data_IF_959427886808
#
_entry.id   IF_959427886808
#
_cell.length_a   1.000
_cell.length_b   1.000
_cell.length_c   1.000
_cell.angle_alpha   90.00
_cell.angle_beta   90.00
_cell.angle_gamma   90.00
#
_symmetry.space_group_name_H-M   'P 1'
#
loop_
_entity.id
_entity.type
_entity.pdbx_description
1 polymer ?
#
# COMPACT_ATOMS: atom_id res chain seq x y z
N UNK A 1 -1.71 40.83 -4.74
CA UNK A 1 -0.98 39.75 -4.24
C UNK A 1 -0.89 38.28 -4.66
N UNK A 2 0.33 38.32 -5.80
CA UNK A 2 0.01 36.84 -6.41
C UNK A 2 0.53 35.50 -5.23
N UNK A 3 -0.36 34.78 -5.14
CA UNK A 3 -0.45 33.73 -4.29
C UNK A 3 0.73 33.05 -4.87
N UNK A 4 1.83 32.78 -4.87
CA UNK A 4 3.07 32.11 -5.58
C UNK A 4 2.53 30.84 -4.65
N UNK A 5 1.58 30.17 -5.71
CA UNK A 5 1.45 28.60 -5.41
C UNK A 5 2.62 27.64 -5.45
N UNK A 6 3.15 27.12 -4.55
CA UNK A 6 4.29 26.25 -4.80
C UNK A 6 3.86 25.14 -5.60
N UNK A 7 4.46 24.60 -6.67
CA UNK A 7 4.14 23.57 -7.45
C UNK A 7 4.86 22.23 -6.40
N UNK A 8 4.22 21.84 -6.06
CA UNK A 8 4.80 20.11 -5.62
C UNK A 8 4.58 19.13 -6.21
N UNK A 9 5.84 18.61 -6.74
CA UNK A 9 6.10 17.32 -7.43
C UNK A 9 5.28 16.16 -6.85
N UNK A 10 5.11 15.17 -7.74
CA UNK A 10 4.92 14.04 -6.86
C UNK A 10 5.95 13.38 -6.19
N UNK A 11 7.07 13.52 -6.78
CA UNK A 11 8.10 13.15 -6.07
C UNK A 11 8.42 13.22 -4.76
N UNK A 12 7.92 14.17 -4.45
CA UNK A 12 8.29 15.47 -3.04
C UNK A 12 7.65 14.44 -2.24
N UNK A 13 6.32 13.77 -2.06
CA UNK A 13 5.57 13.04 -1.87
C UNK A 13 5.94 10.99 -1.61
N UNK A 14 6.64 11.36 -2.30
CA UNK A 14 6.91 9.56 -2.04
C UNK A 14 7.61 8.64 -0.97
N UNK A 15 8.16 9.42 -0.52
CA UNK A 15 8.56 8.80 1.38
C UNK A 15 7.18 8.52 1.93
N UNK A 16 6.30 9.11 1.72
CA UNK A 16 4.79 8.68 2.32
C UNK A 16 3.65 8.20 1.94
N UNK A 17 3.76 7.83 0.21
CA UNK A 17 3.29 7.36 -0.09
C UNK A 17 3.77 5.68 -1.18
N UNK A 18 5.18 5.73 -0.27
CA UNK A 18 5.19 4.13 -1.06
C UNK A 18 5.71 3.07 0.29
N UNK A 19 5.31 1.81 -0.70
CA UNK A 19 5.86 0.57 0.09
C UNK A 19 7.14 0.42 0.70
N UNK A 20 7.12 -0.27 1.79
CA UNK A 20 8.94 -0.31 2.38
C UNK A 20 9.17 -1.78 1.39
N UNK A 21 8.55 -2.79 1.82
CA UNK A 21 8.36 -3.96 1.26
C UNK A 21 8.58 -3.71 -0.44
N UNK A 22 7.65 -3.61 -1.19
CA UNK A 22 8.00 -3.35 -2.68
C UNK A 22 8.32 -2.18 -3.17
N UNK A 23 8.68 -1.33 -2.65
CA UNK A 23 9.56 0.21 -2.86
C UNK A 23 8.48 0.44 -4.06
N UNK A 24 7.37 0.19 -4.63
CA UNK A 24 6.14 0.87 -5.76
C UNK A 24 5.14 1.84 -4.51
N UNK A 25 4.23 2.26 -4.82
CA UNK A 25 3.23 2.84 -4.32
C UNK A 25 2.13 1.82 -3.56
N UNK A 26 1.67 2.65 -2.85
CA UNK A 26 0.78 1.67 -1.72
C UNK A 26 -0.63 1.71 -2.21
N UNK A 27 -1.01 0.47 -2.80
CA UNK A 27 -1.71 -0.20 -3.57
C UNK A 27 -2.47 -0.87 -2.32
N UNK A 28 -3.70 -0.73 -1.87
CA UNK A 28 -4.62 -1.04 -0.96
C UNK A 28 -4.29 -1.07 0.96
N UNK A 29 -3.20 0.65 0.91
CA UNK A 29 -2.72 0.30 2.25
C UNK A 29 -3.45 0.24 3.38
N UNK A 30 -2.23 -0.71 3.82
CA UNK A 30 -2.85 -1.66 5.09
C UNK A 30 -1.81 -1.21 5.93
N UNK A 31 -2.31 -0.82 7.15
CA UNK A 31 -1.60 -0.01 8.49
C UNK A 31 -1.68 -0.99 9.53
N UNK A 32 -0.55 -1.15 10.13
CA UNK A 32 -0.16 -2.02 11.36
C UNK A 32 -0.67 -1.13 12.67
N UNK A 33 -1.34 -0.97 13.88
CA UNK A 33 -2.15 -0.71 14.51
C UNK A 33 -0.80 0.13 15.70
N UNK A 34 -0.22 -1.31 15.49
CA UNK A 34 0.79 -0.52 17.24
C UNK A 34 2.28 -0.13 16.81
N UNK A 35 2.70 0.26 15.67
CA UNK A 35 3.47 1.05 15.40
C UNK A 35 2.94 2.03 14.17
N UNK A 36 1.76 2.18 13.57
CA UNK A 36 1.44 3.03 12.42
C UNK A 36 1.93 2.87 11.74
N UNK A 37 2.78 1.76 11.01
CA UNK A 37 3.28 1.57 9.77
C UNK A 37 2.28 1.05 8.52
N UNK A 38 2.64 1.45 7.52
CA UNK A 38 1.92 1.51 6.04
C UNK A 38 2.16 0.70 5.39
N UNK A 39 1.92 -0.16 4.44
CA UNK A 39 2.70 -1.03 3.36
C UNK A 39 0.91 -1.79 2.53
N UNK A 40 1.62 -1.91 1.52
CA UNK A 40 0.88 -2.66 0.72
C UNK A 40 -0.18 -3.76 1.13
N UNK A 41 -1.28 -4.23 0.81
CA UNK A 41 -2.28 -5.30 1.58
C UNK A 41 -1.99 -6.79 1.57
N UNK A 42 -1.62 -7.02 0.03
CA UNK A 42 -0.89 -8.01 -0.41
C UNK A 42 0.74 -8.13 0.28
N UNK A 43 1.20 -7.45 0.15
CA UNK A 43 2.98 -7.33 0.68
C UNK A 43 2.84 -7.40 1.99
N UNK A 44 2.13 -7.21 3.23
CA UNK A 44 2.50 -7.17 4.33
C UNK A 44 1.40 -8.58 4.82
N UNK A 45 0.46 -8.88 3.89
CA UNK A 45 -0.14 -10.07 4.64
C UNK A 45 0.87 -11.50 3.78
N UNK A 46 1.44 -11.29 3.04
CA UNK A 46 2.90 -12.59 2.91
C UNK A 46 3.58 -12.08 3.46
N UNK A 47 4.24 -11.07 4.49
CA UNK A 47 5.41 -10.77 5.48
C UNK A 47 4.78 -11.80 6.52
N UNK A 48 3.23 -11.57 7.21
CA UNK A 48 3.05 -12.27 7.89
C UNK A 48 3.23 -13.64 7.77
N UNK A 49 2.99 -14.43 6.95
CA UNK A 49 3.62 -15.94 6.77
C UNK A 49 4.98 -16.34 7.41
N UNK A 50 5.87 -15.59 7.26
CA UNK A 50 6.84 -16.17 7.96
C UNK A 50 7.56 -15.18 8.93
N UNK A 51 7.25 -13.93 9.51
CA UNK A 51 7.50 -13.68 10.37
C UNK A 51 6.26 -12.17 11.58
N UNK A 52 6.62 -12.41 12.51
CA UNK A 52 5.59 -11.18 13.13
C UNK A 52 5.86 -9.91 13.88
N UNK A 53 6.82 -9.77 12.66
CA UNK A 53 7.61 -8.87 13.28
C UNK A 53 7.13 -7.45 12.05
N UNK A 54 6.99 -6.24 12.61
CA UNK A 54 6.97 -5.02 11.35
C UNK A 54 8.09 -4.79 10.56
N UNK A 55 8.03 -4.87 9.47
CA UNK A 55 9.26 -4.66 8.38
C UNK A 55 10.22 -4.06 8.74
N UNK A 56 9.63 -3.13 8.95
CA UNK A 56 10.15 -1.40 8.99
C UNK A 56 10.79 -0.76 10.43
N UNK A 57 10.19 -1.24 11.22
CA UNK A 57 10.93 -1.01 12.75
C UNK A 57 11.01 -2.49 13.75
N UNK A 58 10.93 -3.50 13.24
CA UNK A 58 11.27 -4.81 14.33
C UNK A 58 10.62 -4.78 14.91
N UNK A 59 8.81 -4.12 15.38
CA UNK A 59 8.48 -4.67 17.14
C UNK A 59 7.42 -5.58 16.62
N UNK A 60 7.28 -6.64 17.57
CA UNK A 60 6.73 -7.41 17.29
C UNK A 60 5.17 -7.21 17.62
N UNK A 61 4.04 -7.11 16.40
CA UNK A 61 2.71 -6.59 15.76
C UNK A 61 1.92 -7.32 16.96
N UNK A 62 2.01 -8.91 16.99
CA UNK A 62 0.89 -9.32 17.79
C UNK A 62 2.15 -10.84 18.54
N UNK A 63 1.41 -11.51 19.12
CA UNK A 63 2.32 -12.60 19.73
C UNK A 63 1.63 -14.37 19.07
N UNK A 64 0.55 -14.15 18.65
CA UNK A 64 -0.49 -15.47 18.05
C UNK A 64 -0.78 -14.96 16.18
N UNK A 65 -1.64 -13.97 16.40
CA UNK A 65 -2.05 -13.60 14.77
C UNK A 65 -1.77 -12.11 14.72
N UNK A 66 -0.71 -11.45 13.74
CA UNK A 66 -0.56 -10.27 13.57
C UNK A 66 -1.51 -9.83 12.18
N UNK A 67 -2.01 -10.58 11.80
CA UNK A 67 -3.29 -10.22 10.69
C UNK A 67 -4.59 -9.22 11.62
N UNK A 68 -4.63 -9.60 12.95
CA UNK A 68 -5.80 -8.96 13.82
C UNK A 68 -5.23 -7.70 14.01
N UNK A 69 -4.44 -7.17 13.76
CA UNK A 69 -3.43 -5.41 13.83
C UNK A 69 -3.44 -4.89 12.74
N UNK A 70 -3.80 -5.23 11.55
CA UNK A 70 -3.73 -4.69 10.20
C UNK A 70 -5.49 -4.00 10.27
N UNK A 71 -5.49 -2.37 9.90
CA UNK A 71 -6.24 -2.08 9.44
C UNK A 71 -5.89 -1.64 7.65
N UNK A 72 -7.42 -1.57 6.84
CA UNK A 72 -7.20 -0.96 5.73
C UNK A 72 -7.21 0.93 5.85
N UNK A 73 -6.38 1.39 5.56
CA UNK A 73 -6.39 3.33 5.28
C UNK A 73 -7.02 3.28 4.35
N UNK A 74 -8.61 3.62 4.31
CA UNK A 74 -8.82 3.96 2.75
C UNK A 74 -8.70 5.53 2.49
N UNK A 75 -8.03 5.79 3.89
CA UNK A 75 -7.95 7.94 3.54
C UNK A 75 -6.47 7.93 2.96
N UNK A 76 -5.73 7.25 3.40
CA UNK A 76 -4.62 6.87 2.69
C UNK A 76 -4.51 6.67 1.16
N UNK A 77 -5.52 5.64 1.13
CA UNK A 77 -5.88 5.22 -0.21
C UNK A 77 -6.49 6.24 -1.32
N UNK A 78 -7.55 7.33 -0.78
CA UNK A 78 -7.94 8.03 -1.41
C UNK A 78 -6.86 9.42 -1.65
N UNK A 79 -6.23 9.70 -0.93
CA UNK A 79 -4.98 10.63 -0.75
C UNK A 79 -4.00 10.32 -1.97
N UNK A 80 -3.78 8.92 -1.50
CA UNK A 80 -2.63 8.70 -3.06
C UNK A 80 -3.19 8.38 -4.37
N UNK A 81 -4.28 8.27 -4.37
CA UNK A 81 -5.32 8.77 -5.99
C UNK A 81 -5.64 9.89 -6.18
N UNK A 82 -5.47 10.70 -5.60
CA UNK A 82 -5.65 12.06 -5.90
C UNK A 82 -4.14 12.52 -6.36
N UNK A 83 -3.17 12.22 -5.11
CA UNK A 83 -1.85 13.12 -5.84
C UNK A 83 -1.19 12.05 -6.78
N UNK A 84 -1.41 10.77 -6.96
CA UNK A 84 -0.98 10.14 -8.08
C UNK A 84 -1.86 9.73 -9.68
N UNK A 85 -1.52 10.45 -10.88
CA UNK A 85 -2.44 10.97 -11.95
C UNK A 85 -2.52 9.42 -12.90
N UNK A 86 -3.68 8.64 -12.95
CA UNK A 86 -3.57 7.84 -13.88
C UNK A 86 -3.37 6.00 -12.93
N UNK A 87 -3.30 6.32 -11.39
CA UNK A 87 -2.63 5.27 -10.60
C UNK A 87 -3.47 4.17 -10.71
N UNK A 88 -4.90 4.84 -10.14
CA UNK A 88 -6.43 4.21 -9.68
C UNK A 88 -6.52 3.40 -11.06
N UNK A 89 -6.58 3.62 -12.46
CA UNK A 89 -6.51 2.64 -13.87
C UNK A 89 -5.90 1.79 -14.06
N UNK A 90 -4.38 2.14 -13.66
CA UNK A 90 -2.95 1.66 -13.89
C UNK A 90 -3.52 -0.17 -13.26
N UNK A 91 -3.84 0.02 -11.88
CA UNK A 91 -4.13 -0.60 -10.92
C UNK A 91 -5.42 -1.38 -11.26
N UNK A 92 -6.17 -0.90 -12.16
CA UNK A 92 -7.80 -1.62 -12.26
C UNK A 92 -7.23 -2.51 -13.72
N UNK A 93 -6.33 -2.11 -14.50
CA UNK A 93 -6.10 -2.79 -15.16
C UNK A 93 -5.30 -3.97 -15.27
N UNK A 94 -3.95 -3.70 -14.74
CA UNK A 94 -3.81 -4.82 -13.84
C UNK A 94 -4.53 -6.17 -13.35
N UNK A 95 -5.65 -5.50 -12.25
CA UNK A 95 -6.62 -6.55 -11.68
C UNK A 95 -7.36 -7.07 -13.25
N UNK A 96 -7.94 -6.44 -13.59
CA UNK A 96 -8.92 -7.05 -14.42
C UNK A 96 -7.69 -7.87 -15.72
N UNK A 97 -6.80 -7.52 -16.01
CA UNK A 97 -5.60 -8.65 -16.82
C UNK A 97 -5.69 -9.96 -16.03
N UNK A 98 -5.27 -9.60 -14.79
CA UNK A 98 -5.08 -10.80 -13.44
C UNK A 98 -6.43 -11.90 -13.26
N UNK A 99 -7.65 -11.14 -13.42
CA UNK A 99 -8.82 -11.97 -13.38
C UNK A 99 -9.31 -12.97 -14.82
N UNK A 100 -8.68 -12.03 -15.85
CA UNK A 100 -9.47 -12.44 -16.91
C UNK A 100 -8.02 -13.84 -17.73
N UNK A 101 -6.91 -13.50 -17.17
CA UNK A 101 -6.00 -14.95 -17.20
C UNK A 101 -6.01 -16.12 -16.21
N UNK A 102 -6.73 -15.92 -15.22
CA UNK A 102 -7.40 -16.46 -14.23
C UNK A 102 -8.51 -17.78 -14.42
N UNK A 103 -8.90 -16.84 -15.37
CA UNK A 103 -10.54 -17.52 -16.52
C UNK A 103 -10.01 -18.74 -17.68
N UNK A 104 -8.80 -18.16 -18.29
CA UNK A 104 -8.21 -19.02 -18.93
C UNK A 104 -6.68 -20.20 -18.54
N UNK A 105 -7.13 -20.52 -17.48
CA UNK A 105 -6.29 -21.35 -17.05
C UNK A 105 -6.56 -22.91 -17.70
N UNK A 106 -5.89 -23.76 -17.71
CA UNK A 106 -6.05 -25.38 -19.10
C UNK A 106 -7.16 -26.20 -18.34
N UNK A 107 -8.08 -25.92 -19.44
CA UNK A 107 -9.09 -27.41 -19.62
C UNK A 107 -7.73 -28.36 -20.13
#
# INVERSE_FOLDING_TARGET
MAATGRKHLVRDFNHFITCYLCRGYLIKPTTVTECLHTFCKSCIVQHFEESNDCPKCGIQVHETNPLEMLRLDNTLEEIIFKLVPGLRESEWTRWFHQSVSSVRGPC
#
